data_IF_966621910281
#
_entry.id   IF_966621910281
#
_cell.length_a   1.000
_cell.length_b   1.000
_cell.length_c   1.000
_cell.angle_alpha   90.00
_cell.angle_beta   90.00
_cell.angle_gamma   90.00
#
_symmetry.space_group_name_H-M   'P 1'
#
loop_
_entity.id
_entity.type
_entity.pdbx_description
1 polymer ?
#
# COMPACT_ATOMS: atom_id res chain seq x y z
N UNK A 1 10.77 1.21 -17.79
CA UNK A 1 10.26 0.34 -16.91
C UNK A 1 10.05 -1.03 -16.75
N UNK A 2 9.84 -1.93 -15.73
CA UNK A 2 9.87 -3.60 -15.64
C UNK A 2 8.75 -3.86 -14.59
N UNK A 3 8.19 -3.98 -15.62
CA UNK A 3 6.72 -4.62 -14.81
C UNK A 3 6.51 -6.22 -14.29
N UNK A 4 6.76 -6.29 -12.84
CA UNK A 4 6.71 -7.11 -11.99
C UNK A 4 5.43 -7.57 -11.85
N UNK A 5 5.16 -9.00 -10.97
CA UNK A 5 4.22 -9.29 -9.63
C UNK A 5 3.77 -8.30 -8.73
N UNK A 6 2.91 -8.05 -7.99
CA UNK A 6 2.98 -7.11 -7.18
C UNK A 6 3.17 -7.15 -5.90
N UNK A 7 3.63 -8.71 -5.98
CA UNK A 7 4.02 -9.05 -4.58
C UNK A 7 5.38 -9.06 -4.32
N UNK A 8 6.25 -9.18 -5.42
CA UNK A 8 7.83 -8.76 -5.75
C UNK A 8 7.93 -7.54 -5.68
N UNK A 9 6.65 -6.26 -5.67
CA UNK A 9 7.24 -4.67 -5.44
C UNK A 9 6.69 -4.60 -4.00
N UNK A 10 5.81 -5.57 -3.09
CA UNK A 10 5.99 -5.26 -1.86
C UNK A 10 7.10 -6.16 -1.62
N UNK A 11 8.03 -6.99 -1.63
CA UNK A 11 9.50 -7.60 -1.20
C UNK A 11 10.25 -6.47 -0.83
N UNK A 12 10.22 -5.35 -2.42
CA UNK A 12 11.35 -4.36 -2.33
C UNK A 12 10.43 -3.42 -1.36
N UNK A 13 9.64 -2.86 -0.94
CA UNK A 13 9.01 -2.43 -0.14
C UNK A 13 9.44 -2.72 1.27
N UNK A 14 9.27 -4.10 1.85
CA UNK A 14 9.37 -4.57 2.94
C UNK A 14 11.18 -4.90 3.41
N UNK A 15 11.90 -5.16 2.19
CA UNK A 15 13.25 -5.56 2.08
C UNK A 15 14.03 -3.37 2.11
N UNK A 16 13.51 -2.54 2.12
CA UNK A 16 13.41 -1.59 1.95
C UNK A 16 14.34 -1.03 3.17
N UNK A 17 15.89 -0.72 3.98
CA UNK A 17 16.20 -0.05 4.88
C UNK A 17 15.54 1.30 4.85
N UNK A 18 14.54 1.70 4.79
CA UNK A 18 13.96 3.17 4.43
C UNK A 18 13.03 3.01 6.27
N UNK A 19 12.86 4.24 6.38
CA UNK A 19 11.96 4.85 7.61
C UNK A 19 10.64 4.43 7.62
N UNK A 20 10.28 3.43 8.68
CA UNK A 20 8.89 2.64 7.93
C UNK A 20 7.86 3.73 8.33
N UNK A 21 7.37 4.92 8.83
CA UNK A 21 6.83 5.76 8.96
C UNK A 21 6.57 6.98 8.18
N UNK A 22 7.75 6.89 7.01
CA UNK A 22 7.73 7.66 5.79
C UNK A 22 6.91 7.16 4.87
N UNK A 23 6.31 6.08 4.68
CA UNK A 23 5.83 5.98 4.04
C UNK A 23 4.61 6.43 3.39
N UNK A 24 3.95 6.44 2.51
CA UNK A 24 2.70 6.89 1.83
C UNK A 24 1.71 6.53 1.06
N UNK A 25 0.78 6.65 1.00
CA UNK A 25 -0.21 5.70 -0.09
C UNK A 25 -1.10 5.85 -0.37
N UNK A 26 -1.91 5.94 -1.74
CA UNK A 26 -3.01 6.46 -2.49
C UNK A 26 -3.38 5.48 -3.46
N UNK A 27 -4.77 5.00 -3.08
CA UNK A 27 -5.39 3.72 -3.35
C UNK A 27 -7.06 4.09 -4.06
N UNK A 28 -7.76 3.18 -4.65
CA UNK A 28 -8.99 3.06 -5.14
C UNK A 28 -8.93 2.47 -6.07
N UNK A 29 -10.71 2.59 -6.80
CA UNK A 29 -11.10 1.74 -7.73
C UNK A 29 -9.99 2.12 -9.23
N UNK A 30 -9.87 1.28 -9.70
CA UNK A 30 -8.87 1.16 -11.18
C UNK A 30 -9.98 2.24 -12.17
N UNK A 31 -9.33 2.91 -13.22
CA UNK A 31 -9.77 4.04 -14.18
C UNK A 31 -11.04 2.85 -14.85
N UNK A 32 -10.71 1.50 -15.32
CA UNK A 32 -11.49 0.50 -16.07
C UNK A 32 -11.24 -0.38 -15.38
N UNK A 33 -12.26 -1.69 -15.83
CA UNK A 33 -11.91 -2.83 -15.28
C UNK A 33 -12.06 -3.42 -13.94
N UNK A 34 -12.22 -4.21 -13.43
CA UNK A 34 -12.20 -5.07 -12.23
C UNK A 34 -10.48 -4.63 -11.43
N UNK A 35 -10.59 -4.29 -10.52
CA UNK A 35 -9.53 -4.26 -9.57
C UNK A 35 -9.30 -2.90 -8.79
N UNK A 36 -8.23 -2.68 -8.31
CA UNK A 36 -7.61 -1.99 -7.86
C UNK A 36 -6.76 -1.35 -8.33
N UNK A 37 -6.16 0.08 -8.10
CA UNK A 37 -5.37 1.12 -8.32
C UNK A 37 -4.80 1.45 -6.77
N UNK A 38 -3.08 1.81 -7.15
CA UNK A 38 -2.43 2.16 -5.75
C UNK A 38 -1.32 2.57 -5.74
N UNK A 39 -0.70 3.92 -5.28
CA UNK A 39 0.68 4.55 -5.15
C UNK A 39 1.20 3.93 -4.06
N UNK A 40 2.22 3.16 -3.91
CA UNK A 40 2.95 3.65 -2.70
C UNK A 40 4.50 4.73 -2.53
N UNK A 41 4.25 5.93 -1.85
CA UNK A 41 5.72 6.60 -2.32
C UNK A 41 6.43 6.82 -0.93
N UNK A 42 7.79 6.93 -0.88
CA UNK A 42 8.71 7.03 0.44
C UNK A 42 9.64 7.99 -0.16
N UNK A 43 9.74 9.42 0.38
CA UNK A 43 10.64 10.32 -0.18
C UNK A 43 12.38 9.74 -0.75
N UNK A 44 12.76 8.84 0.00
CA UNK A 44 14.09 8.42 -0.12
C UNK A 44 13.83 6.96 -1.09
N UNK A 45 12.65 6.28 -1.17
CA UNK A 45 13.11 5.02 -1.81
C UNK A 45 12.34 5.17 -3.30
N UNK A 46 11.14 6.16 -3.63
CA UNK A 46 10.73 6.68 -4.73
C UNK A 46 9.14 6.11 -4.55
N UNK A 47 8.35 5.67 -5.73
CA UNK A 47 7.14 5.54 -5.77
C UNK A 47 6.84 4.46 -6.71
N UNK A 48 6.04 3.26 -6.24
CA UNK A 48 5.89 2.43 -6.54
C UNK A 48 4.10 2.60 -7.06
N UNK A 49 3.78 1.68 -8.39
CA UNK A 49 2.25 1.78 -8.65
C UNK A 49 1.92 0.51 -8.66
N UNK A 50 1.01 -0.26 -8.05
CA UNK A 50 0.48 -1.62 -8.28
C UNK A 50 -0.85 -1.55 -8.46
N UNK A 51 -1.40 -2.69 -9.24
CA UNK A 51 -2.82 -3.18 -9.80
C UNK A 51 -2.88 -4.91 -9.20
N UNK A 52 -3.59 -4.68 -8.74
CA UNK A 52 -4.31 -5.57 -8.01
C UNK A 52 -6.00 -5.61 -8.38
N UNK A 53 -6.30 -7.37 -8.42
CA UNK A 53 -7.86 -7.44 -8.48
C UNK A 53 -8.04 -9.34 -7.36
N UNK A 54 -8.86 -9.16 -7.01
CA UNK A 54 -9.31 -10.30 -6.21
C UNK A 54 -9.98 -11.32 -7.03
N UNK A 55 -9.19 -12.55 -7.12
CA UNK A 55 -9.26 -13.65 -8.51
C UNK A 55 -10.68 -14.21 -7.08
N UNK A 56 -10.61 -14.24 -5.85
CA UNK A 56 -11.50 -14.66 -4.98
C UNK A 56 -11.27 -14.01 -4.10
N UNK A 57 -12.05 -14.27 -2.80
CA UNK A 57 -12.00 -14.20 -1.32
C UNK A 57 -10.80 -14.39 -0.42
N UNK A 58 -10.10 -14.98 -1.12
CA UNK A 58 -8.66 -15.47 -0.64
C UNK A 58 -7.15 -15.16 -1.18
N UNK A 59 -7.47 -15.14 -2.73
CA UNK A 59 -6.63 -15.01 -3.48
C UNK A 59 -6.80 -13.63 -4.02
N UNK A 60 -5.51 -12.93 -3.97
CA UNK A 60 -5.29 -11.87 -4.80
C UNK A 60 -4.11 -11.13 -5.61
N UNK A 61 -4.45 -11.24 -7.09
CA UNK A 61 -3.38 -11.19 -8.52
C UNK A 61 -3.08 -9.59 -8.32
N UNK A 62 -1.81 -9.29 -9.28
CA UNK A 62 -1.60 -7.97 -9.46
C UNK A 62 -0.49 -8.01 -10.04
N UNK A 63 0.14 -6.85 -10.50
CA UNK A 63 1.33 -6.51 -11.45
C UNK A 63 1.59 -4.97 -10.62
N UNK A 64 2.94 -4.67 -11.08
CA UNK A 64 3.37 -3.30 -10.21
C UNK A 64 5.00 -2.83 -10.37
N UNK A 65 5.04 -2.14 -10.87
CA UNK A 65 6.63 -1.12 -11.10
C UNK A 65 6.71 0.01 -10.48
N UNK A 66 8.11 0.46 -10.01
CA UNK A 66 8.79 1.26 -9.82
C UNK A 66 8.76 2.77 -10.65
N UNK A 67 7.60 3.30 -10.60
CA UNK A 67 7.45 4.76 -11.66
C UNK A 67 8.22 6.13 -11.67
N UNK A 68 8.89 6.17 -9.91
CA UNK A 68 9.84 7.25 -9.52
C UNK A 68 10.76 6.79 -8.71
N UNK A 69 11.99 7.47 -8.68
CA UNK A 69 13.65 6.93 -7.93
C UNK A 69 12.77 7.65 -6.53
N UNK A 70 12.34 8.65 -6.37
CA UNK A 70 12.03 9.24 -4.80
C UNK A 70 10.47 9.87 -5.43
N UNK A 71 10.05 10.77 -4.05
CA UNK A 71 9.14 11.29 -3.67
C UNK A 71 10.24 12.83 -3.77
N UNK A 72 9.74 14.01 -5.19
CA UNK A 72 9.98 15.24 -5.23
C UNK A 72 8.89 16.32 -5.20
N UNK A 73 9.39 17.50 -5.03
CA UNK A 73 8.62 18.63 -4.98
C UNK A 73 7.58 18.62 -5.88
N UNK A 74 6.97 18.25 -7.09
CA UNK A 74 5.84 17.59 -7.88
C UNK A 74 5.32 16.66 -7.12
N UNK A 75 5.59 15.62 -6.76
CA UNK A 75 4.86 14.37 -6.44
C UNK A 75 4.42 14.10 -5.04
N UNK A 76 5.40 15.24 -4.45
CA UNK A 76 5.03 15.04 -2.61
C UNK A 76 3.42 15.57 -2.35
N UNK A 77 2.99 16.99 -2.93
CA UNK A 77 1.58 17.26 -2.97
C UNK A 77 0.61 16.11 -3.00
N UNK A 78 0.60 15.23 -4.37
CA UNK A 78 0.04 14.07 -4.62
C UNK A 78 -0.09 13.32 -3.38
N UNK A 79 0.46 13.02 -2.58
CA UNK A 79 0.50 12.17 -1.63
C UNK A 79 0.21 12.77 -0.38
N UNK A 80 -0.74 11.89 0.61
CA UNK A 80 -1.40 12.13 1.83
C UNK A 80 -0.60 12.77 2.84
N UNK A 81 -0.77 14.07 3.64
CA UNK A 81 -0.22 14.03 4.71
C UNK A 81 -0.21 13.64 6.40
N UNK A 82 0.33 13.67 7.77
CA UNK A 82 -0.04 13.36 9.05
C UNK A 82 -1.37 13.50 9.16
N UNK A 83 -2.02 14.78 8.79
CA UNK A 83 -3.19 14.85 9.00
C UNK A 83 -4.30 14.13 8.26
N UNK A 84 -4.12 13.51 7.32
CA UNK A 84 -5.12 12.52 6.15
C UNK A 84 -5.79 11.12 7.25
N UNK A 85 -7.24 11.10 7.04
CA UNK A 85 -7.81 10.21 8.17
C UNK A 85 -7.34 8.82 7.71
N UNK A 86 -7.26 8.31 6.38
CA UNK A 86 -6.60 7.18 6.31
C UNK A 86 -5.48 6.55 6.76
N UNK A 87 -5.26 5.35 6.92
CA UNK A 87 -3.95 4.68 7.75
C UNK A 87 -3.42 3.42 6.64
N UNK A 88 -2.36 2.88 6.20
CA UNK A 88 -1.77 1.45 6.09
C UNK A 88 -0.71 1.03 6.59
N UNK A 89 -0.90 0.25 6.76
CA UNK A 89 0.42 -1.17 7.30
C UNK A 89 0.75 -1.96 6.62
N UNK A 90 1.62 -2.33 6.36
CA UNK A 90 2.49 -3.56 5.17
C UNK A 90 3.02 -4.82 6.84
N UNK A 91 2.47 -5.75 6.91
CA UNK A 91 3.34 -6.51 8.40
C UNK A 91 4.00 -7.66 7.14
N UNK A 92 4.56 -8.75 8.23
CA UNK A 92 5.02 -9.98 7.87
C UNK A 92 4.68 -10.64 8.46
N UNK A 93 4.77 -12.23 8.50
CA UNK A 93 4.49 -13.34 8.92
C UNK A 93 5.58 -13.02 10.22
N UNK A 94 5.04 -13.71 10.98
CA UNK A 94 6.66 -13.67 12.26
C UNK A 94 6.77 -15.21 12.32
N UNK A 95 8.29 -15.02 12.24
CA UNK A 95 9.18 -16.66 12.02
C UNK A 95 8.50 -17.32 12.58
N UNK A 96 8.42 -17.44 14.16
CA UNK A 96 8.30 -18.34 14.88
C UNK A 96 7.40 -18.19 16.21
N UNK A 97 6.63 -19.10 17.74
CA UNK A 97 6.22 -18.54 18.35
C UNK A 97 6.85 -17.73 19.49
N UNK A 98 8.19 -17.52 19.30
CA UNK A 98 8.93 -17.07 20.20
C UNK A 98 8.98 -15.47 19.65
N UNK A 99 9.12 -15.29 18.83
CA UNK A 99 9.25 -13.83 17.82
C UNK A 99 7.69 -13.14 18.02
N UNK A 100 6.50 -14.36 17.74
CA UNK A 100 5.40 -13.70 17.64
C UNK A 100 4.88 -13.49 19.36
N UNK A 101 5.13 -14.04 20.51
CA UNK A 101 5.21 -13.85 21.74
C UNK A 101 5.99 -12.77 22.07
N UNK A 102 6.85 -12.22 22.10
CA UNK A 102 7.44 -11.20 22.24
C UNK A 102 6.88 -9.64 21.56
N UNK A 103 6.45 -9.69 20.40
CA UNK A 103 5.70 -8.09 19.74
C UNK A 103 4.03 -8.66 20.33
N UNK A 104 3.76 -9.78 20.74
CA UNK A 104 2.57 -9.43 21.51
C UNK A 104 2.56 -9.00 22.80
N UNK A 105 4.03 -8.83 23.59
CA UNK A 105 3.63 -8.66 25.10
C UNK A 105 3.72 -6.98 24.68
N UNK A 106 4.75 -6.46 23.47
CA UNK A 106 5.49 -5.17 23.27
C UNK A 106 3.67 -4.48 23.01
N UNK A 107 3.16 -5.17 22.04
CA UNK A 107 1.75 -4.65 21.30
C UNK A 107 1.11 -4.58 23.01
N UNK A 108 1.00 -5.26 23.70
CA UNK A 108 0.09 -4.91 25.27
C UNK A 108 0.36 -4.02 26.07
N UNK A 109 1.74 -4.05 25.79
CA UNK A 109 2.74 -2.74 27.10
C UNK A 109 2.27 -1.33 25.99
N UNK A 110 2.62 -1.23 24.82
CA UNK A 110 1.80 0.03 24.13
C UNK A 110 0.05 0.32 24.25
N UNK A 111 -0.93 -0.61 24.35
CA UNK A 111 -2.00 -0.28 24.18
C UNK A 111 -1.96 -0.18 25.60
N UNK A 112 -1.63 -0.64 26.99
CA UNK A 112 -1.64 -0.33 28.70
C UNK A 112 -1.29 1.11 28.17
N UNK A 113 -0.46 1.73 27.60
CA UNK A 113 0.32 3.16 28.11
C UNK A 113 -0.88 4.08 27.26
N UNK A 114 -1.17 4.06 25.94
CA UNK A 114 -2.06 4.89 25.93
C UNK A 114 -3.38 4.41 26.06
N UNK A 115 -3.85 3.84 26.74
CA UNK A 115 -5.29 3.43 27.88
C UNK A 115 -4.78 4.24 29.08
N UNK A 116 -4.14 4.50 29.51
CA UNK A 116 -3.68 5.52 31.16
C UNK A 116 -3.37 6.58 30.74
N UNK A 117 -2.50 7.14 30.02
CA UNK A 117 -2.53 8.35 29.43
C UNK A 117 -3.30 9.05 28.19
N UNK A 118 -3.27 10.25 27.64
CA UNK A 118 -4.31 11.05 26.78
C UNK A 118 -3.11 10.70 25.62
N UNK A 119 -3.94 10.95 24.36
CA UNK A 119 -3.33 9.63 22.96
C UNK A 119 -3.92 10.20 21.97
N UNK A 120 -3.37 10.51 20.97
CA UNK A 120 -4.35 10.57 19.67
C UNK A 120 -4.38 9.24 18.97
N UNK A 121 -5.23 9.43 17.51
CA UNK A 121 -5.13 7.94 16.80
C UNK A 121 -3.75 7.87 16.71
N UNK A 122 -3.39 8.94 15.66
CA UNK A 122 -1.80 8.63 15.22
C UNK A 122 -0.97 8.67 15.94
N UNK A 123 -0.69 8.56 16.97
CA UNK A 123 -0.07 8.21 17.82
C UNK A 123 -0.26 6.54 18.48
N UNK A 124 -1.28 6.40 18.44
CA UNK A 124 -1.48 5.04 19.39
C UNK A 124 -0.76 4.01 17.75
N UNK A 125 -1.62 4.52 16.56
CA UNK A 125 -1.02 3.97 15.03
C UNK A 125 0.15 4.05 14.77
N UNK A 126 0.89 4.46 15.36
CA UNK A 126 2.56 4.56 14.94
C UNK A 126 3.39 3.58 15.94
N UNK A 127 2.91 4.02 17.34
CA UNK A 127 3.18 3.06 18.46
C UNK A 127 2.96 1.68 18.30
N UNK A 128 1.85 1.19 17.69
CA UNK A 128 1.70 0.13 17.44
C UNK A 128 2.11 -0.87 16.08
N UNK A 129 2.28 0.22 15.17
CA UNK A 129 3.17 -0.56 14.11
C UNK A 129 4.59 -0.73 14.29
N UNK A 130 5.29 0.33 15.07
CA UNK A 130 6.46 -0.10 15.35
C UNK A 130 6.36 -1.63 16.82
N UNK A 131 5.39 -1.46 17.32
CA UNK A 131 5.55 -3.09 18.14
C UNK A 131 5.23 -4.00 17.10
N UNK A 132 4.81 -3.76 16.37
CA UNK A 132 4.37 -5.17 15.34
C UNK A 132 5.79 -4.73 14.46
N UNK A 133 6.73 -4.26 14.42
CA UNK A 133 7.89 -4.03 13.42
C UNK A 133 7.59 -3.92 12.09
N UNK A 134 6.97 -3.15 11.39
CA UNK A 134 6.39 -3.32 10.49
C UNK A 134 7.47 -1.87 9.78
N UNK A 135 7.62 -3.03 8.43
CA UNK A 135 8.60 -2.42 7.69
C UNK A 135 8.08 -1.05 7.32
N UNK A 136 6.74 -1.11 6.52
CA UNK A 136 5.58 0.30 5.86
C UNK A 136 4.29 0.42 6.26
N UNK A 137 4.52 1.73 6.85
CA UNK A 137 3.18 2.40 7.41
C UNK A 137 3.27 3.84 7.27
N UNK A 138 1.91 4.03 7.68
CA UNK A 138 1.51 5.58 7.28
C UNK A 138 0.58 6.19 6.55
N UNK A 139 0.00 7.45 6.62
CA UNK A 139 -0.91 7.95 6.00
C UNK A 139 -1.65 7.06 4.99
N UNK A 140 -2.78 7.41 4.67
CA UNK A 140 -3.26 6.54 3.69
C UNK A 140 -4.48 7.53 2.92
N UNK A 141 -4.72 7.97 1.39
CA UNK A 141 -5.90 7.91 0.95
C UNK A 141 -6.37 7.10 0.09
N UNK A 142 -8.19 6.97 0.76
CA UNK A 142 -8.25 5.93 -0.25
C UNK A 142 -9.85 6.49 0.12
N UNK A 143 -10.63 5.77 -1.14
CA UNK A 143 -12.11 5.70 -0.95
C UNK A 143 -12.66 4.54 -1.24
N UNK A 144 -13.44 3.86 -0.24
CA UNK A 144 -14.17 2.58 -0.75
C UNK A 144 -15.16 2.58 -1.98
N UNK A 145 -15.68 3.56 -2.69
CA UNK A 145 -16.81 3.53 -2.95
C UNK A 145 -16.48 4.45 -4.73
N UNK A 146 -15.32 4.99 -4.91
CA UNK A 146 -14.83 5.49 -5.69
C UNK A 146 -13.30 5.67 -5.92
N UNK A 147 -12.61 7.03 -6.74
CA UNK A 147 -11.03 6.83 -6.76
C UNK A 147 -10.97 8.15 -6.51
N UNK A 148 -10.34 8.71 -5.96
CA UNK A 148 -9.37 9.55 -4.84
C UNK A 148 -9.20 10.70 -6.40
N UNK A 149 -9.07 11.98 -6.39
CA UNK A 149 -8.62 12.66 -7.07
C UNK A 149 -7.19 12.73 -7.31
N UNK A 150 -6.56 12.50 -5.99
CA UNK A 150 -5.01 12.57 -6.23
C UNK A 150 -4.75 11.34 -6.96
N UNK A 151 -5.20 10.35 -6.78
CA UNK A 151 -5.02 9.08 -7.60
C UNK A 151 -5.17 9.05 -8.98
N UNK A 152 -5.59 10.00 -9.57
CA UNK A 152 -6.30 10.51 -10.96
C UNK A 152 -4.87 11.10 -11.32
N UNK A 153 -4.58 11.96 -10.67
CA UNK A 153 -3.49 13.08 -10.85
C UNK A 153 -2.66 12.33 -10.69
N UNK A 154 -1.60 11.48 -10.17
CA UNK A 154 -0.51 10.05 -9.59
C UNK A 154 -0.61 9.58 -11.35
N UNK A 155 -1.83 8.74 -11.89
CA UNK A 155 -2.44 8.03 -12.89
C UNK A 155 -2.07 8.94 -14.16
N UNK A 156 -2.38 10.35 -14.43
CA UNK A 156 -2.23 10.97 -15.44
C UNK A 156 -0.65 11.28 -15.55
N UNK A 157 0.11 12.00 -14.03
CA UNK A 157 1.46 11.73 -13.90
C UNK A 157 2.39 10.89 -14.31
N UNK A 158 1.63 9.46 -14.63
CA UNK A 158 2.28 8.33 -15.15
C UNK A 158 1.72 7.54 -16.03
N UNK A 159 1.02 8.52 -16.94
CA UNK A 159 0.19 8.06 -18.07
C UNK A 159 0.78 6.49 -18.72
N UNK A 160 2.14 6.78 -19.22
CA UNK A 160 3.02 5.43 -19.92
C UNK A 160 3.04 4.08 -18.93
N UNK A 161 3.05 4.04 -17.90
CA UNK A 161 3.19 3.08 -16.74
C UNK A 161 1.51 2.59 -16.40
N UNK A 162 0.79 3.60 -16.49
CA UNK A 162 -0.64 3.37 -16.65
C UNK A 162 -1.35 2.13 -17.31
N UNK A 163 -0.86 2.61 -18.96
CA UNK A 163 -1.74 1.99 -19.90
C UNK A 163 -0.58 0.76 -19.90
N UNK A 164 0.43 0.72 -19.93
CA UNK A 164 1.06 -0.69 -19.42
C UNK A 164 0.56 -1.72 -18.91
N UNK A 165 0.70 -1.62 -17.08
CA UNK A 165 0.10 -2.11 -15.75
C UNK A 165 -1.37 -2.31 -16.35
N UNK A 166 -2.03 -1.65 -17.16
CA UNK A 166 -3.64 -1.97 -16.85
C UNK A 166 -3.76 -3.09 -17.82
N UNK A 167 -3.04 -3.01 -19.29
CA UNK A 167 -2.59 -4.17 -20.19
C UNK A 167 -2.42 -5.16 -19.54
N UNK A 168 -1.20 -5.41 -18.87
CA UNK A 168 -0.93 -6.92 -18.11
C UNK A 168 -1.80 -7.15 -17.30
N UNK A 169 -2.37 -6.21 -16.50
CA UNK A 169 -3.29 -6.61 -15.28
C UNK A 169 -4.70 -7.38 -16.66
N UNK A 170 -5.15 -6.65 -17.38
CA UNK A 170 -6.02 -7.14 -18.18
C UNK A 170 -6.38 -8.62 -19.12
N UNK A 171 -4.85 -8.70 -18.99
CA UNK A 171 -4.32 -9.91 -19.85
C UNK A 171 -4.47 -11.22 -18.62
N UNK A 172 -4.01 -10.98 -17.44
CA UNK A 172 -3.73 -11.57 -16.03
C UNK A 172 -5.77 -11.84 -15.87
N UNK A 173 -6.18 -11.10 -16.05
CA UNK A 173 -7.96 -11.08 -15.46
C UNK A 173 -8.04 -12.21 -16.57
N UNK A 174 -8.01 -12.08 -17.75
CA UNK A 174 -8.44 -12.99 -19.10
C UNK A 174 -8.21 -14.10 -18.67
N UNK A 175 -7.30 -14.22 -18.45
CA UNK A 175 -6.42 -16.08 -18.46
C UNK A 175 -7.56 -16.21 -16.94
N UNK A 176 -7.47 -15.74 -16.02
CA UNK A 176 -7.92 -16.35 -14.34
C UNK A 176 -9.61 -16.43 -14.61
N UNK A 177 -10.24 -15.80 -16.20
CA UNK A 177 -11.55 -15.72 -16.44
C UNK A 177 -12.69 -15.44 -14.94
N UNK A 178 -11.75 -14.07 -14.53
CA UNK A 178 -12.47 -12.84 -13.73
C UNK A 178 -13.32 -11.96 -14.41
N UNK A 179 -14.16 -11.50 -13.91
CA UNK A 179 -15.48 -11.02 -14.84
C UNK A 179 -16.27 -11.17 -15.46
N UNK A 180 -16.37 -12.65 -15.93
CA UNK A 180 -17.03 -13.48 -16.96
C UNK A 180 -18.44 -13.72 -16.60
N UNK A 181 -19.49 -12.79 -16.42
CA UNK A 181 -20.58 -13.40 -16.39
C UNK A 181 -21.17 -14.70 -16.67
N UNK A 182 -22.05 -15.07 -16.09
CA UNK A 182 -22.72 -16.96 -16.65
C UNK A 182 -23.59 -16.37 -18.25
N UNK A 183 -22.89 -17.17 -18.93
CA UNK A 183 -23.11 -17.04 -20.76
C UNK A 183 -24.43 -17.80 -20.72
#
# INVERSE_FOLDING_TARGET
>A
MRVRDWQEILEDVVESDAEPSGWRAVAGDRRGGVGEDMFLGHPSVGVFQLKTFAKNPYEVQGVGSRVARKVDDELDPLFPGEESGGRFGVNQAFEDTDEATERAKELETVIETHAEAPTTGDALFEDVMGALDSPAFGPMEYDMYDRPDELDDLTDTFEEAEEVLSKELDDLIEDDNVGRGFH
#
